data_IF_330505353752
#
_entry.id   IF_330505353752
#
_cell.length_a   1.000
_cell.length_b   1.000
_cell.length_c   1.000
_cell.angle_alpha   90.00
_cell.angle_beta   90.00
_cell.angle_gamma   90.00
#
_symmetry.space_group_name_H-M   'P 1'
#
loop_
_entity.id
_entity.type
_entity.pdbx_description
1 polymer ?
#
# COMPACT_ATOMS: atom_id res chain seq x y z
N UNK A 1 -25.38 -13.34 -49.19
CA UNK A 1 -26.28 -14.09 -48.02
C UNK A 1 -25.66 -15.08 -48.11
N UNK A 2 -25.76 -15.79 -47.21
CA UNK A 2 -25.08 -17.71 -47.49
C UNK A 2 -23.68 -18.08 -47.51
N UNK A 3 -23.02 -18.71 -46.94
CA UNK A 3 -23.39 -19.63 -45.52
C UNK A 3 -22.16 -20.26 -45.14
N UNK A 4 -22.34 -20.53 -43.66
CA UNK A 4 -21.82 -21.09 -42.48
C UNK A 4 -21.41 -22.14 -42.51
N UNK A 5 -20.56 -22.46 -41.73
CA UNK A 5 -19.99 -23.77 -40.63
C UNK A 5 -19.97 -24.92 -41.51
N UNK A 6 -18.16 -25.43 -41.14
CA UNK A 6 -17.75 -26.73 -41.30
C UNK A 6 -17.70 -26.97 -39.82
N UNK A 7 -18.01 -27.43 -38.66
CA UNK A 7 -17.98 -29.01 -38.24
C UNK A 7 -16.56 -30.12 -37.48
N UNK A 8 -16.30 -29.48 -36.30
CA UNK A 8 -16.92 -30.71 -35.36
C UNK A 8 -15.67 -31.69 -35.79
N UNK A 9 -15.09 -32.15 -34.15
CA UNK A 9 -14.20 -33.19 -33.74
C UNK A 9 -13.73 -33.01 -32.59
N UNK A 10 -14.34 -33.91 -31.69
CA UNK A 10 -13.42 -34.11 -30.39
C UNK A 10 -12.55 -35.30 -30.70
N UNK A 11 -11.35 -35.05 -29.77
CA UNK A 11 -11.14 -36.54 -29.58
C UNK A 11 -10.94 -36.88 -27.90
N UNK A 12 -11.54 -37.61 -27.25
CA UNK A 12 -11.00 -38.41 -26.09
C UNK A 12 -10.48 -39.66 -26.24
N UNK A 13 -9.26 -39.43 -25.51
CA UNK A 13 -8.15 -40.12 -25.19
C UNK A 13 -7.60 -40.05 -23.70
N UNK A 14 -8.51 -41.64 -23.03
CA UNK A 14 -7.76 -42.13 -22.01
C UNK A 14 -7.74 -43.62 -21.93
N UNK A 15 -7.10 -44.59 -21.30
CA UNK A 15 -6.03 -44.38 -20.70
C UNK A 15 -4.82 -45.42 -21.06
N UNK A 16 -3.74 -44.62 -19.92
CA UNK A 16 -2.91 -46.53 -19.67
C UNK A 16 -2.48 -46.37 -17.95
N UNK A 17 -2.89 -46.82 -17.41
CA UNK A 17 -2.26 -47.24 -16.17
C UNK A 17 -1.23 -48.72 -16.33
N UNK A 18 -0.19 -48.50 -15.95
CA UNK A 18 0.80 -48.44 -14.36
C UNK A 18 2.32 -48.63 -14.70
N UNK A 19 2.65 -48.07 -13.56
CA UNK A 19 3.78 -48.31 -12.78
C UNK A 19 4.29 -47.97 -11.55
N UNK A 20 3.96 -48.52 -10.40
CA UNK A 20 4.25 -48.33 -9.12
C UNK A 20 6.13 -48.46 -8.83
N UNK A 21 6.26 -47.33 -7.83
CA UNK A 21 7.55 -47.57 -7.08
C UNK A 21 7.48 -46.44 -6.19
N UNK A 22 6.94 -46.28 -4.58
CA UNK A 22 7.22 -45.31 -3.47
C UNK A 22 8.67 -44.62 -4.03
N UNK A 23 8.43 -42.78 -3.75
CA UNK A 23 9.64 -42.09 -3.13
C UNK A 23 9.21 -41.68 -2.25
N UNK A 24 9.40 -40.97 -1.14
CA UNK A 24 8.96 -40.65 0.05
C UNK A 24 8.93 -39.43 -0.36
N UNK A 25 7.96 -38.46 -0.13
CA UNK A 25 7.65 -37.08 -0.46
C UNK A 25 8.52 -36.41 1.16
N UNK A 26 9.84 -35.87 0.29
CA UNK A 26 10.30 -35.06 1.45
C UNK A 26 9.16 -33.54 1.39
N UNK A 27 8.84 -33.49 3.17
CA UNK A 27 8.01 -32.76 3.21
C UNK A 27 8.44 -31.74 3.15
N UNK A 28 7.63 -31.08 2.06
CA UNK A 28 8.29 -29.62 1.69
C UNK A 28 8.26 -28.45 2.92
N UNK A 29 9.56 -28.36 2.90
CA UNK A 29 9.67 -26.99 3.83
C UNK A 29 8.67 -26.11 4.27
N UNK A 30 7.90 -26.09 4.64
CA UNK A 30 7.18 -25.10 5.61
C UNK A 30 8.35 -23.63 5.17
N UNK A 31 8.11 -22.79 4.38
CA UNK A 31 8.95 -21.40 4.61
C UNK A 31 8.41 -21.46 5.91
N UNK A 32 9.53 -21.47 7.04
CA UNK A 32 10.00 -21.48 8.23
C UNK A 32 10.23 -19.34 7.84
N UNK A 33 9.55 -18.67 7.88
CA UNK A 33 10.07 -17.35 7.62
C UNK A 33 8.53 -16.40 7.85
N UNK A 34 7.37 -16.81 8.68
CA UNK A 34 6.57 -15.79 9.39
C UNK A 34 7.66 -14.17 9.73
N UNK A 35 8.05 -13.39 9.06
CA UNK A 35 8.71 -12.10 9.72
C UNK A 35 7.19 -11.58 10.53
N UNK A 36 7.34 -12.17 11.71
CA UNK A 36 6.37 -11.17 13.01
C UNK A 36 7.05 -9.82 13.05
N UNK A 37 8.05 -8.97 12.32
CA UNK A 37 8.55 -8.42 12.69
C UNK A 37 8.64 -6.49 11.99
N UNK A 38 7.39 -6.25 11.31
CA UNK A 38 7.04 -5.29 11.23
C UNK A 38 6.30 -4.50 12.23
N UNK A 39 7.32 -3.34 13.08
CA UNK A 39 6.96 -2.83 14.11
C UNK A 39 5.92 -1.85 13.23
N UNK A 40 4.92 -1.61 14.41
CA UNK A 40 3.36 -1.34 13.66
C UNK A 40 3.34 0.69 13.51
N UNK A 41 2.84 0.76 11.91
CA UNK A 41 2.78 1.98 11.60
C UNK A 41 2.05 3.13 11.90
N UNK A 42 2.35 3.75 12.71
CA UNK A 42 1.64 5.25 13.62
C UNK A 42 0.92 6.25 13.40
N UNK A 43 1.86 6.50 12.08
CA UNK A 43 1.43 8.35 11.67
C UNK A 43 2.11 8.06 10.47
N UNK A 44 2.11 9.24 9.17
CA UNK A 44 2.96 9.62 8.49
C UNK A 44 3.63 10.99 8.45
N UNK A 45 4.96 11.03 7.74
CA UNK A 45 5.68 12.11 7.79
C UNK A 45 5.36 12.47 6.08
N UNK A 46 5.29 13.54 6.14
CA UNK A 46 4.97 13.90 4.97
C UNK A 46 6.08 15.54 4.77
N UNK A 47 6.80 15.23 3.49
CA UNK A 47 7.90 16.43 3.66
C UNK A 47 7.41 17.38 2.04
N UNK A 48 7.19 18.46 1.97
CA UNK A 48 6.76 19.32 1.06
C UNK A 48 7.73 20.64 0.72
N UNK A 49 8.40 20.99 -0.22
CA UNK A 49 9.18 21.99 -0.40
C UNK A 49 10.56 21.99 0.66
N UNK A 50 10.49 21.38 1.69
CA UNK A 50 11.92 21.13 2.69
C UNK A 50 10.99 21.50 3.91
N UNK A 51 9.78 21.39 3.97
CA UNK A 51 8.99 21.23 4.99
C UNK A 51 7.88 20.42 5.65
N UNK A 52 8.67 19.46 6.88
CA UNK A 52 7.96 18.64 7.05
C UNK A 52 6.62 18.52 7.90
N UNK A 53 5.64 17.55 7.87
CA UNK A 53 4.52 17.19 8.66
C UNK A 53 4.38 16.22 9.29
N UNK A 54 4.53 15.90 10.28
CA UNK A 54 3.22 14.88 11.19
C UNK A 54 1.79 14.65 10.97
N UNK A 55 1.59 13.50 10.88
CA UNK A 55 0.23 13.56 10.11
C UNK A 55 -0.33 12.11 10.37
N UNK A 56 -2.13 11.72 10.61
CA UNK A 56 -2.26 10.94 10.90
C UNK A 56 -2.41 10.06 9.69
N UNK A 57 -2.59 8.77 9.77
CA UNK A 57 -2.37 7.99 8.22
C UNK A 57 -3.67 8.26 7.52
N UNK A 58 -4.67 8.60 8.02
CA UNK A 58 -6.15 8.73 7.25
C UNK A 58 -5.42 10.53 6.57
N UNK A 59 -5.16 11.08 7.10
CA UNK A 59 -4.96 12.26 6.69
C UNK A 59 -3.78 12.57 5.87
N UNK A 60 -3.05 12.11 5.60
CA UNK A 60 -2.15 11.40 4.70
C UNK A 60 -2.65 10.79 3.48
N UNK A 61 -4.02 9.92 3.62
CA UNK A 61 -4.52 9.39 2.74
C UNK A 61 -5.26 10.53 1.88
N UNK A 62 -5.87 11.68 2.59
CA UNK A 62 -6.57 12.96 2.36
C UNK A 62 -5.80 13.51 1.38
N UNK A 63 -4.44 13.93 2.00
CA UNK A 63 -3.76 15.02 1.17
C UNK A 63 -3.55 14.50 -0.20
N UNK A 64 -3.03 13.14 -0.42
CA UNK A 64 -2.50 12.37 -1.79
C UNK A 64 -3.57 12.15 -2.69
N UNK A 65 -5.26 12.26 -2.26
CA UNK A 65 -5.91 12.43 -2.86
C UNK A 65 -6.54 13.77 -3.31
N UNK A 66 -6.50 14.66 -2.63
CA UNK A 66 -6.33 15.85 -2.73
C UNK A 66 -5.25 16.13 -4.10
N UNK A 67 -3.62 16.08 -3.81
CA UNK A 67 -3.10 16.24 -4.95
C UNK A 67 -3.33 15.38 -6.00
N UNK A 68 -3.49 14.32 -5.85
CA UNK A 68 -4.05 13.63 -7.51
C UNK A 68 -5.42 14.29 -7.96
N UNK A 69 -6.37 15.02 -7.39
CA UNK A 69 -7.35 15.58 -8.01
C UNK A 69 -6.59 16.93 -8.77
N UNK A 70 -6.27 17.53 -7.72
CA UNK A 70 -5.42 19.43 -7.84
C UNK A 70 -4.70 19.19 -9.56
N UNK A 71 -3.54 17.99 -9.45
CA UNK A 71 -3.13 17.41 -10.86
C UNK A 71 -3.56 17.70 -11.57
N UNK A 72 -5.20 16.76 -11.90
CA UNK A 72 -5.82 16.25 -12.74
C UNK A 72 -6.48 17.81 -13.19
N UNK A 73 -7.09 18.26 -12.41
CA UNK A 73 -7.99 19.56 -13.09
C UNK A 73 -6.93 20.79 -13.66
N UNK A 74 -5.73 20.68 -13.50
CA UNK A 74 -4.52 21.72 -14.28
C UNK A 74 -3.74 21.99 -13.64
N UNK A 75 -2.78 22.89 -14.02
CA UNK A 75 -1.10 22.96 -13.36
C UNK A 75 -1.11 22.77 -12.03
N UNK A 76 -2.20 22.44 -11.04
CA UNK A 76 -2.31 22.67 -9.38
C UNK A 76 -3.43 23.06 -9.04
N UNK A 77 -2.70 23.86 -7.70
CA UNK A 77 -3.77 24.05 -6.60
C UNK A 77 -3.62 24.17 -5.33
N UNK A 78 -4.54 24.72 -4.69
CA UNK A 78 -3.85 24.57 -2.81
C UNK A 78 -5.03 23.32 -2.20
N UNK A 79 -3.78 22.61 -1.90
CA UNK A 79 -4.38 21.41 -1.19
C UNK A 79 -4.21 22.08 0.61
N UNK A 80 -5.08 21.16 1.44
CA UNK A 80 -5.24 22.10 3.14
C UNK A 80 -4.40 20.19 3.39
N UNK A 81 -4.02 20.16 4.41
CA UNK A 81 -3.02 19.25 5.28
C UNK A 81 -3.25 19.56 6.16
N UNK A 82 -3.98 18.80 7.14
CA UNK A 82 -4.52 19.15 8.86
C UNK A 82 -3.31 18.12 9.41
N UNK A 83 -2.51 18.67 10.44
CA UNK A 83 -1.15 18.01 10.65
C UNK A 83 -1.42 17.88 12.59
N UNK A 84 -0.39 17.56 13.12
CA UNK A 84 -0.63 17.70 14.53
C UNK A 84 -0.82 19.01 15.00
N UNK A 85 0.41 20.50 14.24
CA UNK A 85 0.43 21.14 14.79
C UNK A 85 -0.83 22.37 14.26
N UNK A 86 -2.04 21.95 13.43
CA UNK A 86 -2.56 22.64 13.00
C UNK A 86 -3.09 22.33 11.37
N UNK A 87 -3.56 23.17 10.61
CA UNK A 87 -4.06 23.05 9.63
C UNK A 87 -3.06 24.06 8.55
N UNK A 88 -2.37 23.62 7.69
CA UNK A 88 -1.67 24.23 6.43
C UNK A 88 -2.77 24.18 5.20
N UNK A 89 -1.63 25.32 4.45
CA UNK A 89 -2.70 25.32 3.35
C UNK A 89 -1.75 25.65 2.34
N UNK A 90 -1.32 24.87 1.63
CA UNK A 90 -0.03 23.93 0.79
C UNK A 90 -0.34 24.78 -0.75
N UNK A 91 0.21 25.49 -1.52
CA UNK A 91 0.25 25.71 -2.99
C UNK A 91 0.84 24.47 -3.52
N UNK A 92 0.31 23.72 -4.23
CA UNK A 92 0.60 22.46 -4.88
C UNK A 92 0.61 22.43 -6.51
N UNK A 93 1.60 22.41 -7.00
CA UNK A 93 1.92 22.59 -8.70
C UNK A 93 2.35 20.97 -8.88
N UNK A 94 2.71 20.19 -10.45
CA UNK A 94 3.57 19.44 -10.87
C UNK A 94 5.24 19.49 -10.86
N UNK A 95 5.51 21.03 -10.01
CA UNK A 95 6.76 20.73 -9.95
C UNK A 95 6.94 21.07 -8.45
N UNK A 96 5.88 20.85 -7.37
CA UNK A 96 6.14 20.83 -6.11
C UNK A 96 7.27 19.68 -5.95
N UNK A 97 8.48 19.65 -5.08
CA UNK A 97 8.67 18.44 -4.71
C UNK A 97 8.25 17.84 -3.07
N UNK A 98 7.64 16.42 -3.45
CA UNK A 98 7.46 16.03 -2.13
C UNK A 98 7.68 14.63 -1.88
N UNK A 99 7.33 14.12 -0.93
CA UNK A 99 7.62 12.53 -0.05
C UNK A 99 6.42 12.24 0.94
N UNK A 100 5.68 11.08 0.93
CA UNK A 100 5.37 10.23 1.95
C UNK A 100 5.64 9.56 2.52
N UNK A 101 6.24 9.46 3.70
CA UNK A 101 7.07 8.06 4.56
C UNK A 101 6.16 8.17 5.58
N UNK A 102 5.88 6.59 6.38
CA UNK A 102 5.58 6.01 7.06
C UNK A 102 6.05 6.56 8.62
N UNK A 103 5.21 6.32 9.49
CA UNK A 103 6.02 6.33 10.84
C UNK A 103 6.03 5.39 11.37
N UNK A 104 7.06 4.68 12.02
CA UNK A 104 6.98 3.32 12.48
C UNK A 104 7.21 3.66 13.99
N UNK A 105 6.25 2.59 14.56
CA UNK A 105 6.54 2.27 16.11
C UNK A 105 7.96 2.27 16.46
N UNK A 106 8.89 3.02 17.64
CA UNK A 106 9.95 2.28 18.10
C UNK A 106 10.24 0.90 18.60
N UNK A 107 10.97 0.23 19.01
CA UNK A 107 11.46 -1.32 18.95
C UNK A 107 11.35 -0.97 20.89
N UNK A 108 10.04 -1.52 21.48
CA UNK A 108 9.58 -1.77 23.48
C UNK A 108 9.07 -0.42 23.80
N UNK A 109 8.68 0.11 22.45
CA UNK A 109 7.35 1.33 22.76
C UNK A 109 6.11 0.97 22.73
N UNK A 110 4.99 1.53 23.91
CA UNK A 110 3.73 1.01 23.41
C UNK A 110 3.33 1.68 22.07
N UNK A 111 2.56 1.50 21.09
CA UNK A 111 2.34 2.34 20.20
C UNK A 111 1.03 3.67 20.54
N UNK A 112 0.40 3.82 21.78
CA UNK A 112 -0.50 4.80 22.18
C UNK A 112 0.70 6.17 22.41
N UNK A 113 1.75 5.39 23.49
CA UNK A 113 3.01 5.95 23.89
C UNK A 113 3.62 6.92 23.00
N UNK A 114 4.45 6.09 21.79
CA UNK A 114 4.62 6.62 20.46
C UNK A 114 3.78 7.43 19.46
N UNK A 115 2.04 7.56 19.77
CA UNK A 115 1.82 8.29 18.93
C UNK A 115 1.65 9.64 19.48
N UNK A 116 1.58 9.43 21.22
CA UNK A 116 1.01 10.55 22.25
C UNK A 116 2.35 11.28 22.00
N UNK A 117 3.76 11.06 22.10
CA UNK A 117 4.72 11.65 21.93
C UNK A 117 5.23 12.96 20.44
N UNK A 118 3.90 12.36 19.40
CA UNK A 118 4.36 12.59 18.40
C UNK A 118 2.84 13.59 18.32
N UNK A 119 2.39 13.77 19.50
CA UNK A 119 0.82 14.78 19.31
C UNK A 119 -0.16 14.06 18.46
N UNK A 120 0.00 12.63 17.72
CA UNK A 120 -0.70 12.43 17.39
C UNK A 120 -1.58 11.64 18.34
N UNK A 121 -3.51 11.18 18.04
CA UNK A 121 -4.17 10.98 18.63
C UNK A 121 -4.40 9.05 19.18
N UNK A 122 -5.12 9.43 20.87
CA UNK A 122 -4.60 7.78 21.15
C UNK A 122 -6.36 7.02 19.91
N UNK A 123 -5.36 6.00 19.55
CA UNK A 123 -7.41 5.78 18.98
C UNK A 123 -8.07 4.32 19.89
#
# INVERSE_FOLDING_TARGET
>A
MTDTARATGLPTLTPVRTLRKEQPIEPRRVPDSVSVGSQPVIGCRIDVSGRSFVVELDMAGIFLRQVRRSLREGEGGLVLLRHVDGIEMIPFSRATPFDVSDIVCPEGVEPADARSALGLRDR
#
